data_IF_411288775945
#
_entry.id   IF_411288775945
#
_cell.length_a   1.000
_cell.length_b   1.000
_cell.length_c   1.000
_cell.angle_alpha   90.00
_cell.angle_beta   90.00
_cell.angle_gamma   90.00
#
_symmetry.space_group_name_H-M   'P 1'
#
loop_
_entity.id
_entity.type
_entity.pdbx_description
1 polymer ?
#
# COMPACT_ATOMS: atom_id res chain seq x y z
N UNK A 1 3.94 -13.33 27.38
CA UNK A 1 4.48 -12.56 26.13
C UNK A 1 3.59 -12.78 25.03
N UNK A 2 2.99 -11.47 24.48
CA UNK A 2 2.29 -11.68 23.67
C UNK A 2 2.96 -12.12 22.35
N UNK A 3 2.10 -13.47 21.46
CA UNK A 3 3.03 -13.90 20.29
C UNK A 3 2.11 -12.78 19.29
N UNK A 4 3.16 -12.09 18.64
CA UNK A 4 2.55 -11.50 17.04
C UNK A 4 2.81 -12.07 16.37
N UNK A 5 3.80 -13.11 16.22
CA UNK A 5 3.11 -14.03 14.92
C UNK A 5 4.98 -13.45 13.84
N UNK A 6 5.66 -13.19 15.18
CA UNK A 6 6.80 -12.84 14.79
C UNK A 6 8.11 -13.81 14.43
N UNK A 7 8.12 -14.68 13.66
CA UNK A 7 9.08 -15.79 13.32
C UNK A 7 10.41 -15.23 12.89
N UNK A 8 11.20 -15.60 14.05
CA UNK A 8 13.01 -15.09 13.57
C UNK A 8 12.94 -13.11 13.71
N UNK A 9 13.32 -12.81 15.12
CA UNK A 9 14.16 -12.15 15.27
C UNK A 9 14.89 -12.04 16.58
N UNK A 10 16.17 -12.90 16.50
CA UNK A 10 16.80 -12.92 18.20
C UNK A 10 17.78 -11.91 19.21
N UNK A 11 16.94 -10.78 18.73
CA UNK A 11 17.12 -9.66 19.23
C UNK A 11 16.38 -8.69 20.34
N UNK A 12 15.13 -9.38 20.15
CA UNK A 12 13.60 -8.56 21.17
C UNK A 12 13.97 -7.91 22.46
N UNK A 13 14.62 -8.49 23.07
CA UNK A 13 14.40 -8.60 25.01
C UNK A 13 13.76 -7.15 25.29
N UNK A 14 14.62 -5.74 25.07
CA UNK A 14 14.63 -4.35 25.79
C UNK A 14 13.90 -3.44 25.05
N UNK A 15 12.68 -3.76 24.41
CA UNK A 15 12.13 -2.63 23.47
C UNK A 15 10.58 -2.20 24.92
N UNK A 16 10.51 -1.01 25.04
CA UNK A 16 9.68 -0.37 25.46
C UNK A 16 8.40 -0.31 23.99
N UNK A 17 7.17 -1.08 24.71
CA UNK A 17 6.26 -1.65 23.69
C UNK A 17 5.13 -0.45 23.92
N UNK A 18 5.00 0.52 22.99
CA UNK A 18 3.27 1.49 22.68
C UNK A 18 2.73 0.85 22.05
N UNK A 19 1.08 1.27 21.83
CA UNK A 19 0.22 0.76 21.52
C UNK A 19 -0.50 2.07 20.57
N UNK A 20 -1.12 1.50 19.55
CA UNK A 20 -2.42 2.95 18.77
C UNK A 20 -2.74 3.70 19.64
N UNK A 21 -3.21 3.40 20.42
CA UNK A 21 -4.07 4.28 21.09
C UNK A 21 -3.70 5.31 22.01
N UNK A 22 -2.06 5.21 22.13
CA UNK A 22 -1.08 5.69 22.87
C UNK A 22 -0.88 7.28 22.30
N UNK A 23 -1.56 7.14 21.03
CA UNK A 23 -0.77 8.10 20.18
C UNK A 23 -1.74 9.32 19.98
N UNK A 24 -1.35 10.44 19.80
CA UNK A 24 -2.16 11.91 19.32
C UNK A 24 -2.29 12.00 17.97
N UNK A 25 -3.37 12.93 17.09
CA UNK A 25 -2.66 13.48 15.72
C UNK A 25 -1.70 14.46 16.00
N UNK A 26 -0.97 14.42 14.92
CA UNK A 26 0.80 14.95 14.83
C UNK A 26 1.73 14.14 15.50
N UNK A 27 1.61 13.19 15.99
CA UNK A 27 2.91 12.27 16.56
C UNK A 27 3.25 11.33 15.30
N UNK A 28 4.35 11.35 15.18
CA UNK A 28 4.92 10.60 14.26
C UNK A 28 5.79 9.65 15.09
N UNK A 29 5.92 8.03 14.02
CA UNK A 29 6.64 7.23 14.13
C UNK A 29 7.76 6.64 13.45
N UNK A 30 8.59 6.61 13.75
CA UNK A 30 9.94 6.07 12.19
C UNK A 30 10.65 4.82 12.94
N UNK A 31 10.50 3.81 11.97
CA UNK A 31 11.13 2.39 12.35
C UNK A 31 10.98 1.29 11.30
N UNK A 32 11.74 0.39 11.97
CA UNK A 32 11.54 -0.75 10.78
C UNK A 32 10.43 -1.28 11.08
N UNK A 33 9.76 -1.75 9.87
CA UNK A 33 8.12 -2.17 9.74
C UNK A 33 7.71 -3.71 9.56
N UNK A 34 7.03 -4.14 10.20
CA UNK A 34 6.57 -5.74 10.05
C UNK A 34 4.85 -5.44 10.17
N UNK A 35 4.36 -6.76 9.17
CA UNK A 35 3.42 -6.98 9.45
C UNK A 35 3.30 -8.08 10.01
N UNK A 36 2.70 -7.93 11.24
CA UNK A 36 1.94 -9.79 11.61
C UNK A 36 0.68 -10.40 11.22
N UNK A 37 1.02 -11.51 11.59
CA UNK A 37 -0.02 -12.60 11.49
C UNK A 37 -1.62 -12.35 11.54
N UNK A 38 -2.45 -12.51 10.54
CA UNK A 38 -3.99 -11.91 11.63
C UNK A 38 -4.57 -12.92 12.01
N UNK A 39 -5.32 -12.77 13.01
CA UNK A 39 -6.60 -13.44 13.72
C UNK A 39 -7.78 -13.40 12.89
N UNK A 40 -8.68 -14.50 12.75
CA UNK A 40 -10.21 -14.18 12.58
C UNK A 40 -10.71 -13.77 13.62
N UNK A 41 -11.78 -13.07 13.80
CA UNK A 41 -12.70 -12.65 14.80
C UNK A 41 -13.47 -12.35 13.82
N UNK A 42 -15.10 -13.18 14.40
CA UNK A 42 -16.67 -13.01 14.13
C UNK A 42 -16.72 -11.33 14.68
N UNK A 43 -17.40 -10.95 14.29
CA UNK A 43 -18.02 -9.74 14.23
C UNK A 43 -19.38 -9.65 13.62
N UNK A 44 -20.39 -9.90 15.06
CA UNK A 44 -21.71 -10.01 13.94
C UNK A 44 -21.72 -11.24 13.18
N UNK A 45 -22.51 -10.71 11.68
CA UNK A 45 -22.37 -11.93 10.67
C UNK A 45 -20.94 -11.59 9.80
N UNK A 46 -20.45 -11.37 10.07
CA UNK A 46 -19.13 -11.12 9.23
C UNK A 46 -17.73 -11.73 9.86
N UNK A 47 -16.37 -11.81 9.39
CA UNK A 47 -15.32 -11.87 9.81
C UNK A 47 -14.75 -10.83 9.06
N UNK A 48 -13.88 -10.18 10.57
CA UNK A 48 -12.75 -9.40 10.29
C UNK A 48 -11.12 -10.36 10.77
N UNK A 49 -10.30 -9.47 10.25
CA UNK A 49 -9.52 -9.55 10.65
C UNK A 49 -8.25 -8.70 11.07
N UNK A 50 -7.80 -9.18 12.30
CA UNK A 50 -6.94 -8.24 13.55
C UNK A 50 -5.69 -8.77 13.22
N UNK A 51 -5.02 -7.86 12.90
CA UNK A 51 -3.73 -8.09 12.94
C UNK A 51 -2.99 -6.41 13.16
N UNK A 52 -1.66 -6.43 12.91
CA UNK A 52 -0.35 -5.78 13.72
C UNK A 52 0.32 -5.43 12.83
N UNK A 53 0.23 -4.03 12.90
CA UNK A 53 1.32 -3.52 11.98
C UNK A 53 2.54 -3.11 13.44
N UNK A 54 3.86 -3.46 13.45
CA UNK A 54 4.47 -3.22 14.37
C UNK A 54 6.01 -2.36 13.49
N UNK A 55 5.80 -1.29 14.22
CA UNK A 55 7.21 -0.03 13.97
C UNK A 55 8.16 -0.23 14.83
N UNK A 56 9.34 -0.89 14.84
CA UNK A 56 10.42 -0.82 15.40
C UNK A 56 11.68 -0.02 15.38
N UNK A 57 11.65 1.19 16.45
CA UNK A 57 12.38 2.59 16.37
C UNK A 57 13.86 1.86 17.30
N UNK A 58 14.80 1.22 16.50
CA UNK A 58 16.08 0.94 17.18
C UNK A 58 17.26 1.89 17.72
N UNK A 59 16.65 3.39 17.39
CA UNK A 59 17.65 4.80 18.49
C UNK A 59 16.62 5.05 19.53
N UNK A 60 15.47 4.66 19.48
CA UNK A 60 14.77 5.07 20.64
C UNK A 60 14.39 3.81 21.49
N UNK A 61 15.15 2.41 21.38
CA UNK A 61 14.72 1.62 22.14
C UNK A 61 12.68 1.09 22.39
N UNK A 62 12.20 1.71 21.24
CA UNK A 62 10.78 1.40 21.50
C UNK A 62 10.09 0.47 20.12
N UNK A 63 9.19 -0.26 20.68
CA UNK A 63 8.15 -0.76 19.35
C UNK A 63 6.91 -0.30 19.49
N UNK A 64 6.63 0.34 18.54
CA UNK A 64 4.72 0.52 18.62
C UNK A 64 4.04 -0.45 17.83
N UNK A 65 3.21 -0.55 18.15
CA UNK A 65 1.81 -2.09 18.30
C UNK A 65 0.65 -1.57 17.70
N UNK A 66 0.71 -1.60 16.55
CA UNK A 66 -0.31 -0.93 15.62
C UNK A 66 -1.61 -1.94 15.55
N UNK A 67 -2.78 -1.93 15.90
CA UNK A 67 -3.48 -2.84 16.05
C UNK A 67 -4.62 -2.30 14.71
N UNK A 68 -4.62 -3.25 14.19
CA UNK A 68 -5.86 -2.87 12.73
C UNK A 68 -6.90 -3.81 12.39
N UNK A 69 -8.29 -3.37 12.44
CA UNK A 69 -9.26 -4.38 12.33
C UNK A 69 -9.98 -4.06 10.86
N UNK A 70 -10.32 -5.08 10.11
CA UNK A 70 -10.64 -4.98 8.71
C UNK A 70 -11.17 -6.28 8.50
N UNK A 71 -12.64 -5.81 7.66
CA UNK A 71 -13.47 -7.19 6.96
C UNK A 71 -12.40 -7.48 6.37
N UNK A 72 -12.92 -9.53 6.52
CA UNK A 72 -12.27 -10.35 5.99
C UNK A 72 -12.85 -11.26 4.99
N UNK A 73 -12.53 -11.49 3.81
CA UNK A 73 -13.62 -12.44 2.75
C UNK A 73 -12.37 -13.98 2.84
N UNK A 74 -13.20 -15.07 3.57
CA UNK A 74 -12.36 -16.23 3.73
C UNK A 74 -12.17 -16.62 2.63
N UNK A 75 -13.55 -16.36 1.12
CA UNK A 75 -13.18 -17.18 0.06
C UNK A 75 -11.69 -16.82 -0.99
N UNK A 76 -11.40 -15.67 -0.43
CA UNK A 76 -10.69 -15.14 -1.90
C UNK A 76 -8.88 -14.54 -0.79
N UNK A 77 -9.14 -15.04 0.71
CA UNK A 77 -8.27 -14.92 1.55
C UNK A 77 -7.57 -12.54 1.28
N UNK A 78 -8.79 -12.37 0.94
CA UNK A 78 -8.94 -10.51 0.88
C UNK A 78 -8.91 -9.69 2.17
N UNK A 79 -8.38 -8.59 2.50
CA UNK A 79 -9.01 -7.76 3.32
C UNK A 79 -8.76 -6.25 2.87
N UNK A 80 -10.01 -5.75 3.92
CA UNK A 80 -10.68 -4.72 3.10
C UNK A 80 -10.98 -3.50 3.86
N UNK A 81 -10.36 -1.90 3.33
CA UNK A 81 -10.29 -0.70 3.47
C UNK A 81 -11.34 0.32 3.11
N UNK A 82 -11.96 0.57 3.76
CA UNK A 82 -12.61 1.53 2.73
C UNK A 82 -12.34 3.31 2.87
N UNK A 83 -12.48 4.14 2.33
CA UNK A 83 -12.16 5.57 2.40
C UNK A 83 -12.43 5.88 3.97
N UNK A 84 -11.48 6.37 4.16
CA UNK A 84 -11.09 6.43 5.34
C UNK A 84 -10.90 6.65 6.61
N UNK A 85 -11.21 4.91 6.83
CA UNK A 85 -10.40 3.90 7.85
C UNK A 85 -8.94 3.84 7.82
N UNK A 86 -8.80 3.26 9.31
CA UNK A 86 -6.91 2.78 9.25
C UNK A 86 -6.15 2.28 8.54
N UNK A 87 -7.21 1.52 7.69
CA UNK A 87 -6.18 0.51 6.84
C UNK A 87 -6.13 0.83 5.28
N UNK A 88 -7.17 1.91 5.46
CA UNK A 88 -7.06 2.45 4.09
C UNK A 88 -6.20 3.30 3.81
N UNK A 89 -6.15 4.67 4.33
CA UNK A 89 -5.76 5.90 5.15
C UNK A 89 -3.84 5.18 4.64
N UNK A 90 -3.47 4.17 5.65
CA UNK A 90 -2.59 2.96 5.67
C UNK A 90 -1.75 2.83 4.15
N UNK A 91 -2.76 2.12 3.53
CA UNK A 91 -2.19 1.34 2.00
C UNK A 91 -2.18 2.47 1.26
N UNK A 92 -3.41 3.46 1.38
CA UNK A 92 -3.14 4.50 0.43
C UNK A 92 -2.28 5.52 0.44
N UNK A 93 -1.56 6.07 1.37
CA UNK A 93 -0.08 6.54 1.62
C UNK A 93 0.76 5.58 1.21
N UNK A 94 0.73 4.40 1.75
CA UNK A 94 2.13 3.72 1.40
C UNK A 94 1.92 3.20 -0.24
N UNK A 95 0.94 3.46 -0.92
CA UNK A 95 1.11 3.09 -2.50
C UNK A 95 1.52 4.77 -2.77
N UNK A 96 1.08 5.46 -2.35
CA UNK A 96 1.78 7.31 -2.87
C UNK A 96 3.40 7.06 -2.69
N UNK A 97 3.71 6.59 -1.27
CA UNK A 97 5.19 7.20 -0.71
C UNK A 97 6.21 6.04 -1.69
N UNK A 98 5.58 4.63 -2.27
CA UNK A 98 6.64 3.79 -2.94
C UNK A 98 6.32 4.01 -4.48
N UNK A 99 4.91 4.31 -4.65
CA UNK A 99 4.19 4.11 -5.97
C UNK A 99 4.79 5.07 -6.66
N UNK A 100 4.13 6.75 -6.37
CA UNK A 100 3.85 7.64 -6.35
C UNK A 100 2.59 7.52 -6.77
N UNK A 101 1.20 6.68 -6.36
CA UNK A 101 0.42 7.29 -7.02
C UNK A 101 -0.33 8.46 -6.50
N UNK A 102 -1.34 9.01 -7.07
CA UNK A 102 -2.43 9.97 -6.15
C UNK A 102 -2.98 9.63 -4.81
N UNK A 103 -3.18 10.29 -3.99
CA UNK A 103 -3.32 9.63 -2.76
C UNK A 103 -5.27 10.30 -2.71
N UNK A 104 -6.00 9.06 -1.96
CA UNK A 104 -7.68 9.01 -2.32
C UNK A 104 -7.56 8.78 -3.77
N UNK A 105 -7.60 8.45 -4.52
CA UNK A 105 -7.06 7.83 -5.92
C UNK A 105 -8.42 7.00 -6.00
N UNK A 106 -8.35 5.47 -4.96
CA UNK A 106 -9.45 4.94 -4.99
C UNK A 106 -10.62 4.94 -3.62
N UNK A 107 -11.95 4.92 -4.12
CA UNK A 107 -12.92 4.59 -3.15
C UNK A 107 -12.85 3.57 -1.82
N UNK A 108 -11.91 2.51 -2.50
CA UNK A 108 -11.36 1.73 -1.60
C UNK A 108 -9.99 0.72 -1.88
N UNK A 109 -9.68 -0.26 -1.10
CA UNK A 109 -8.73 -1.25 -1.41
C UNK A 109 -9.46 -2.54 -1.19
N UNK A 110 -9.26 -3.39 -2.25
CA UNK A 110 -9.24 -5.25 -1.78
C UNK A 110 -8.21 -5.75 -1.73
N UNK A 111 -7.39 -6.48 -0.96
CA UNK A 111 -5.96 -6.82 -0.90
C UNK A 111 -5.86 -8.10 -0.50
N UNK A 112 -4.97 -8.83 -1.20
CA UNK A 112 -5.12 -10.54 -0.40
C UNK A 112 -3.95 -10.33 0.91
N UNK A 113 -4.73 -10.49 1.81
CA UNK A 113 -3.73 -10.20 2.84
C UNK A 113 -1.95 -11.09 2.64
N UNK A 114 -2.39 -12.51 2.48
CA UNK A 114 -0.94 -12.83 2.65
C UNK A 114 0.61 -12.18 1.62
N UNK A 115 -0.04 -11.71 0.57
CA UNK A 115 0.26 -10.89 -0.89
C UNK A 115 0.59 -9.65 0.24
N UNK A 116 -0.12 -8.93 0.63
CA UNK A 116 0.21 -7.63 1.59
C UNK A 116 1.03 -8.03 2.26
N UNK A 117 1.04 -8.93 3.82
CA UNK A 117 2.18 -8.74 4.58
C UNK A 117 3.04 -9.35 4.02
N UNK A 118 3.41 -10.59 3.09
CA UNK A 118 4.70 -10.44 2.46
C UNK A 118 5.46 -9.55 1.75
N UNK A 119 4.52 -8.46 1.01
CA UNK A 119 5.86 -7.86 0.40
C UNK A 119 5.67 -6.48 1.20
N UNK A 120 5.30 -6.16 2.40
CA UNK A 120 5.64 -5.01 3.09
C UNK A 120 7.36 -5.95 3.66
N UNK A 121 7.12 -7.24 4.30
CA UNK A 121 7.87 -7.45 5.07
C UNK A 121 9.35 -7.94 4.14
N UNK A 122 8.94 -8.37 2.87
CA UNK A 122 9.96 -8.47 1.62
C UNK A 122 10.70 -7.33 1.67
N UNK A 123 9.41 -6.03 0.95
CA UNK A 123 10.47 -5.58 0.79
C UNK A 123 10.79 -3.60 0.72
N UNK A 124 9.92 -3.75 2.46
CA UNK A 124 10.29 -2.24 3.16
C UNK A 124 11.29 -2.68 4.20
N UNK A 125 12.03 -2.12 4.20
CA UNK A 125 13.18 -1.47 5.33
C UNK A 125 12.57 -1.00 6.49
N UNK A 126 12.07 0.56 5.95
CA UNK A 126 11.62 1.28 7.16
C UNK A 126 10.69 1.62 6.87
N UNK A 127 9.71 2.36 7.68
CA UNK A 127 8.86 3.66 7.66
C UNK A 127 8.85 4.69 8.29
N UNK A 128 8.24 5.87 8.08
CA UNK A 128 7.72 6.92 8.68
C UNK A 128 6.22 6.85 8.87
N UNK A 129 5.20 7.14 10.18
CA UNK A 129 3.98 7.62 9.94
C UNK A 129 3.76 8.24 10.91
N UNK A 130 2.71 9.03 10.32
CA UNK A 130 2.43 10.74 10.82
C UNK A 130 0.63 9.71 11.09
N UNK A 131 0.27 10.17 13.14
CA UNK A 131 -0.78 9.72 13.26
C UNK A 131 -1.55 10.86 12.45
N UNK A 132 -2.79 10.65 11.98
CA UNK A 132 -3.80 11.62 11.26
C UNK A 132 -5.48 10.94 12.43
N UNK A 133 -5.63 12.59 11.89
CA UNK A 133 -7.20 12.13 12.92
C UNK A 133 -8.15 11.43 11.47
N UNK A 134 -8.89 10.34 12.15
CA UNK A 134 -9.78 9.74 11.36
C UNK A 134 -10.87 10.52 10.88
N UNK A 135 -11.11 9.86 9.33
CA UNK A 135 -12.40 10.62 9.01
C UNK A 135 -13.79 10.55 9.70
N UNK A 136 -13.99 9.51 10.02
CA UNK A 136 -15.17 9.36 11.11
C UNK A 136 -14.90 10.12 12.46
N UNK A 137 -15.47 10.94 12.79
CA UNK A 137 -15.57 11.46 14.54
C UNK A 137 -15.84 10.55 15.68
N UNK A 138 -16.33 9.24 15.28
CA UNK A 138 -16.49 8.46 16.13
C UNK A 138 -15.76 7.50 16.51
N UNK A 139 -14.63 7.39 15.57
CA UNK A 139 -13.46 6.78 15.36
C UNK A 139 -12.77 6.84 16.66
N UNK A 140 -12.52 6.00 17.83
CA UNK A 140 -11.66 5.25 18.79
C UNK A 140 -10.41 5.55 18.82
N UNK A 141 -9.40 5.37 17.16
CA UNK A 141 -8.29 5.40 17.08
C UNK A 141 -7.90 6.07 16.54
N UNK A 142 -6.85 6.95 15.87
CA UNK A 142 -5.80 7.54 15.00
C UNK A 142 -5.91 6.94 14.05
N UNK A 143 -5.69 7.52 12.44
CA UNK A 143 -5.43 6.63 11.26
C UNK A 143 -3.26 7.16 11.09
N UNK A 144 -3.05 6.28 10.72
CA UNK A 144 -1.60 6.17 10.49
C UNK A 144 -1.43 5.98 9.06
N UNK A 145 -0.68 7.40 8.13
CA UNK A 145 -0.57 7.59 7.46
C UNK A 145 1.09 7.85 7.41
N UNK A 146 1.56 6.87 6.14
CA UNK A 146 2.98 6.89 5.69
C UNK A 146 3.27 7.89 5.00
N UNK A 147 4.11 8.92 5.52
CA UNK A 147 4.75 9.90 5.45
C UNK A 147 6.36 9.52 4.55
N UNK A 148 6.82 8.33 4.81
CA UNK A 148 8.06 7.82 4.20
C UNK A 148 8.09 6.64 4.22
N UNK A 149 8.80 5.95 3.01
CA UNK A 149 9.33 4.35 2.94
C UNK A 149 10.16 4.33 2.25
N UNK A 150 11.54 3.36 3.06
CA UNK A 150 12.51 3.24 2.19
C UNK A 150 12.95 1.06 1.63
N UNK A 151 12.68 0.86 0.33
CA UNK A 151 12.59 -0.23 0.20
C UNK A 151 14.06 -0.84 -0.04
N UNK A 152 13.83 -1.94 0.53
CA UNK A 152 14.92 -2.78 0.46
C UNK A 152 15.69 -2.94 -1.29
N UNK A 153 17.11 -2.30 -1.18
CA UNK A 153 17.09 -2.56 -2.81
C UNK A 153 17.92 -3.92 -2.95
N UNK A 154 17.14 -4.93 -3.29
CA UNK A 154 17.10 -5.58 -4.22
C UNK A 154 15.82 -6.10 -5.26
N UNK A 155 15.51 -4.50 -6.13
CA UNK A 155 14.65 -5.31 -7.03
C UNK A 155 16.03 -5.35 -8.22
N UNK A 156 16.27 -6.13 -8.66
CA UNK A 156 17.10 -6.17 -10.03
C UNK A 156 15.81 -5.46 -11.11
N UNK A 157 15.77 -4.69 -11.22
CA UNK A 157 15.06 -3.86 -12.94
C UNK A 157 15.03 -4.71 -13.43
N UNK A 158 14.31 -6.15 -14.01
CA UNK A 158 14.24 -6.77 -15.57
C UNK A 158 13.30 -5.68 -16.02
N UNK A 159 13.76 -5.44 -17.03
CA UNK A 159 13.51 -4.51 -18.23
C UNK A 159 11.89 -5.06 -18.47
N UNK A 160 11.00 -4.40 -18.34
CA UNK A 160 9.48 -4.87 -18.58
C UNK A 160 9.31 -4.97 -19.76
N UNK A 161 8.76 -6.40 -19.80
CA UNK A 161 8.47 -7.20 -21.71
C UNK A 161 7.38 -6.73 -21.98
N UNK A 162 6.36 -6.43 -21.10
CA UNK A 162 4.62 -6.17 -21.37
C UNK A 162 4.22 -5.02 -20.59
N UNK A 163 3.37 -4.27 -21.24
CA UNK A 163 2.36 -3.54 -20.77
C UNK A 163 2.01 -3.62 -19.14
N UNK A 164 1.66 -5.25 -19.26
CA UNK A 164 0.85 -5.31 -17.47
C UNK A 164 2.41 -5.56 -16.68
N UNK A 165 3.75 -5.91 -17.27
CA UNK A 165 4.83 -5.64 -16.06
C UNK A 165 4.83 -4.05 -15.92
N UNK A 166 4.87 -3.46 -16.78
CA UNK A 166 4.93 -2.06 -16.75
C UNK A 166 3.72 -1.36 -15.58
N UNK A 167 2.50 -2.23 -15.77
CA UNK A 167 1.40 -1.80 -15.65
C UNK A 167 1.83 -2.04 -13.37
N UNK A 168 2.17 -3.18 -13.60
CA UNK A 168 2.54 -3.40 -12.21
C UNK A 168 3.60 -2.90 -11.37
N UNK A 169 4.68 -1.81 -12.12
CA UNK A 169 5.61 -1.41 -11.41
C UNK A 169 5.22 0.33 -11.50
N UNK A 170 4.82 1.22 -12.37
CA UNK A 170 4.45 1.67 -12.59
C UNK A 170 2.50 2.26 -12.45
N UNK A 171 2.34 2.94 -11.21
CA UNK A 171 1.12 3.03 -10.92
C UNK A 171 -0.36 4.00 -11.91
N UNK A 172 0.58 4.69 -12.47
CA UNK A 172 -0.56 5.87 -13.18
C UNK A 172 -0.57 4.72 -14.18
N UNK A 173 0.65 4.10 -14.76
CA UNK A 173 0.37 3.08 -16.20
C UNK A 173 -0.91 1.74 -15.73
N UNK A 174 -0.54 1.26 -14.54
CA UNK A 174 -1.57 0.49 -13.67
C UNK A 174 -2.94 0.81 -13.90
N UNK A 175 -3.34 2.21 -13.70
CA UNK A 175 -4.77 3.32 -13.32
C UNK A 175 -4.84 3.41 -14.93
N UNK A 176 -4.46 3.13 -15.88
CA UNK A 176 -5.18 3.51 -17.18
C UNK A 176 -5.10 1.77 -17.70
N UNK A 177 -4.79 1.11 -17.68
CA UNK A 177 -4.84 -0.51 -17.59
C UNK A 177 -5.97 -1.03 -17.39
N UNK A 178 -5.99 -0.65 -16.00
CA UNK A 178 -7.13 -1.13 -15.30
C UNK A 178 -8.97 -0.46 -15.83
N UNK A 179 -8.48 0.78 -15.86
CA UNK A 179 -9.77 1.85 -16.65
C UNK A 179 -10.07 1.09 -18.18
N UNK A 180 -9.33 1.05 -18.92
CA UNK A 180 -9.39 0.13 -20.26
C UNK A 180 -10.07 -1.39 -20.16
N UNK A 181 -9.61 -1.84 -18.93
CA UNK A 181 -9.72 -3.45 -19.20
C UNK A 181 -11.33 -3.38 -18.37
N UNK A 182 -11.70 -2.60 -17.50
CA UNK A 182 -12.88 -2.86 -16.79
C UNK A 182 -14.06 -1.86 -18.27
N UNK A 183 -13.45 -0.80 -19.20
CA UNK A 183 -14.21 -1.15 -20.22
C UNK A 183 -14.39 -1.85 -21.29
N UNK A 184 -13.60 -2.94 -21.28
CA UNK A 184 -13.61 -3.85 -22.28
C UNK A 184 -12.80 -3.57 -23.33
N UNK A 185 -11.93 -2.49 -23.42
CA UNK A 185 -11.17 -1.87 -24.62
C UNK A 185 -9.78 -2.21 -24.19
N UNK A 186 -9.28 -2.42 -25.77
CA UNK A 186 -8.27 -2.98 -26.22
C UNK A 186 -6.75 -2.66 -25.99
N UNK A 187 -5.98 -3.13 -25.11
CA UNK A 187 -4.65 -2.60 -24.06
C UNK A 187 -3.66 -2.79 -24.66
N UNK A 188 -3.41 -1.80 -25.32
CA UNK A 188 -2.03 -0.95 -26.66
C UNK A 188 -1.40 0.15 -25.70
N UNK A 189 -0.30 0.19 -25.86
CA UNK A 189 0.71 1.45 -25.95
C UNK A 189 0.06 2.60 -26.15
N UNK A 190 -0.85 2.92 -27.57
CA UNK A 190 -1.25 3.91 -27.83
C UNK A 190 -2.34 4.00 -26.89
N UNK A 191 -3.35 3.18 -26.67
CA UNK A 191 -4.46 3.28 -25.73
C UNK A 191 -4.16 3.82 -24.17
N UNK A 192 -3.54 3.07 -23.45
CA UNK A 192 -2.73 3.61 -22.72
C UNK A 192 -2.41 5.00 -22.29
N UNK A 193 -1.65 5.20 -23.56
CA UNK A 193 -1.09 6.88 -23.90
C UNK A 193 -2.20 8.17 -23.98
N UNK A 194 -3.87 7.40 -24.60
CA UNK A 194 -4.41 8.34 -24.72
C UNK A 194 -5.56 8.55 -23.30
N UNK A 195 -5.69 7.39 -22.89
CA UNK A 195 -6.59 7.05 -21.33
C UNK A 195 -5.47 8.33 -20.00
N UNK A 196 -4.07 8.06 -20.49
CA UNK A 196 -2.91 8.71 -19.46
C UNK A 196 -3.53 10.10 -20.13
N UNK A 197 -3.64 10.64 -21.00
CA UNK A 197 -3.82 12.02 -21.99
C UNK A 197 -5.48 12.75 -20.88
N UNK A 198 -6.20 12.23 -21.26
CA UNK A 198 -7.68 11.92 -20.23
C UNK A 198 -7.35 12.49 -18.63
N UNK A 199 -6.15 11.32 -18.21
CA UNK A 199 -6.27 11.95 -16.83
C UNK A 199 -5.58 12.93 -16.51
N UNK A 200 -4.62 13.41 -17.63
CA UNK A 200 -4.48 14.99 -17.10
C UNK A 200 -5.37 15.77 -18.07
N UNK A 201 -5.61 15.86 -18.50
CA UNK A 201 -7.03 16.35 -19.01
C UNK A 201 -8.36 17.01 -17.91
N UNK A 202 -8.81 16.08 -17.07
CA UNK A 202 -9.27 15.23 -16.05
C UNK A 202 -8.62 16.16 -14.87
N UNK A 203 -7.35 16.72 -14.66
CA UNK A 203 -6.71 16.75 -13.36
C UNK A 203 -6.63 15.61 -12.98
N UNK A 204 -6.59 14.55 -13.01
CA UNK A 204 -6.53 13.16 -11.81
C UNK A 204 -4.88 13.06 -11.99
N UNK A 205 -4.38 13.48 -12.79
CA UNK A 205 -2.77 13.45 -12.95
C UNK A 205 -1.98 14.41 -13.25
N UNK A 206 -0.75 14.64 -12.51
CA UNK A 206 0.02 15.85 -12.59
C UNK A 206 0.62 15.50 -14.54
N UNK A 207 1.08 16.67 -14.55
CA UNK A 207 1.89 17.14 -15.80
C UNK A 207 3.41 16.15 -15.71
N UNK A 208 4.03 16.08 -14.86
CA UNK A 208 4.98 15.38 -14.29
C UNK A 208 5.02 13.62 -14.20
N UNK A 209 4.00 13.20 -13.89
CA UNK A 209 3.30 11.92 -13.74
C UNK A 209 2.90 11.33 -15.24
N UNK A 210 2.22 12.41 -16.03
CA UNK A 210 2.24 11.89 -17.21
C UNK A 210 3.23 11.83 -18.04
N UNK A 211 4.02 12.97 -17.97
CA UNK A 211 5.47 12.39 -18.43
C UNK A 211 5.96 11.40 -18.38
N UNK A 212 6.52 11.39 -17.15
CA UNK A 212 7.26 9.92 -16.60
C UNK A 212 6.47 8.73 -17.06
N UNK A 213 5.13 8.40 -17.07
CA UNK A 213 4.53 7.15 -17.69
C UNK A 213 4.63 6.49 -18.83
N UNK A 214 4.40 8.25 -19.79
CA UNK A 214 4.86 7.85 -21.35
C UNK A 214 6.56 7.73 -21.40
N UNK A 215 7.35 8.16 -20.74
CA UNK A 215 8.69 7.64 -20.89
C UNK A 215 8.63 6.17 -20.54
N UNK A 216 8.19 5.54 -19.64
CA UNK A 216 8.00 4.32 -19.08
C UNK A 216 7.42 2.97 -20.41
N UNK A 217 6.44 4.19 -20.57
CA UNK A 217 5.83 2.67 -22.05
C UNK A 217 6.87 2.79 -22.98
N UNK A 218 7.64 3.97 -23.22
CA UNK A 218 8.72 3.97 -24.11
C UNK A 218 9.97 2.51 -24.12
N UNK A 219 9.87 2.39 -23.30
CA UNK A 219 10.95 1.44 -22.83
C UNK A 219 10.48 0.06 -23.05
N UNK A 220 9.23 -0.47 -23.91
CA UNK A 220 8.38 -1.38 -23.92
C UNK A 220 9.41 -1.42 -25.22
N UNK A 221 9.60 -2.99 -25.82
CA UNK A 221 9.96 -3.13 -27.11
C UNK A 221 8.91 -3.03 -27.72
N UNK A 222 8.91 -2.27 -29.07
CA UNK A 222 7.83 -2.31 -29.98
C UNK A 222 7.08 -3.73 -30.54
N UNK A 223 5.81 -4.35 -30.13
CA UNK A 223 5.57 -5.66 -30.52
C UNK A 223 5.86 -5.44 -31.75
N UNK A 224 5.74 -6.69 -32.58
CA UNK A 224 6.09 -6.66 -33.96
C UNK A 224 4.55 -7.14 -34.48
N UNK A 225 4.15 -5.92 -34.80
CA UNK A 225 2.91 -5.87 -35.06
C UNK A 225 3.68 -4.57 -36.40
N UNK A 226 4.30 -5.51 -37.63
CA UNK A 226 3.87 -4.72 -38.52
C UNK A 226 3.03 -5.98 -39.73
N UNK A 227 2.21 -5.46 -39.55
CA UNK A 227 1.22 -5.66 -40.98
C UNK A 227 -0.15 -5.21 -41.06
#
# INVERSE_FOLDING_TARGET
MLDFGLSDNAQMKDYATKFLNELIPGDEITGEIVVGEFKKVPMGKREVAEFFIIITDHKSHSKWVCELTTPYYPETDNIYGEKGGVFYTFIDSLNHEVNRTPLNWQENYSVNFNRFRNTINHNLSSVTVEAVKPADEDAKTVNLKVTHAVVKTEVKKTEPKTIYDLAQEDSIILMAYAHLRNKGDRITVKNISFELKSFLDDGKITEGAYKTALEELKKLKPSVDSE
#
